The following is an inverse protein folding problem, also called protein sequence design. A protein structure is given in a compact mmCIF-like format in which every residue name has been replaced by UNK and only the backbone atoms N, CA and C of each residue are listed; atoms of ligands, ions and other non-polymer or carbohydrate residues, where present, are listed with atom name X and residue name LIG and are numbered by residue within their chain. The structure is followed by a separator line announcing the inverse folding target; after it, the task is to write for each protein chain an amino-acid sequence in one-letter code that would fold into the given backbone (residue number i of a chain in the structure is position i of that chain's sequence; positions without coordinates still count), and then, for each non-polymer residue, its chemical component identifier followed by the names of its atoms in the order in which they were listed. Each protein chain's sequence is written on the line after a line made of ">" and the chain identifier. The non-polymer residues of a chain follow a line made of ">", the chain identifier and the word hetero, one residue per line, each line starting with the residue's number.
data_IF_869370700048
#
_entry.id   IF_869370700048
#
_cell.length_a   1.000
_cell.length_b   1.000
_cell.length_c   1.000
_cell.angle_alpha   90.00
_cell.angle_beta   90.00
_cell.angle_gamma   90.00
#
_symmetry.space_group_name_H-M   'P 1'
#
loop_
_entity.id
_entity.type
_entity.pdbx_description
1 polymer ?
#
# COMPACT_ATOMS: atom_id res chain seq x y z
N UNK A 1 20.90 -10.01 -7.90
CA UNK A 1 20.83 -9.19 -6.76
C UNK A 1 19.84 -9.89 -5.44
N UNK A 2 20.83 -9.88 -4.52
CA UNK A 2 20.08 -10.85 -3.13
C UNK A 2 19.04 -9.93 -2.85
N UNK A 3 18.17 -11.04 -2.23
CA UNK A 3 16.68 -10.71 -1.38
C UNK A 3 17.63 -10.03 -0.12
N UNK A 4 16.54 -9.16 0.11
CA UNK A 4 17.11 -8.57 1.61
C UNK A 4 16.08 -8.32 2.33
N UNK A 5 15.92 -8.69 4.09
CA UNK A 5 14.75 -8.52 4.68
C UNK A 5 14.53 -7.26 4.27
N UNK A 6 13.18 -6.32 4.34
CA UNK A 6 12.85 -5.11 4.98
C UNK A 6 12.60 -4.92 5.96
N UNK A 7 12.92 -5.63 6.87
CA UNK A 7 13.16 -5.36 8.50
C UNK A 7 14.08 -6.34 9.21
N UNK A 8 15.42 -5.59 9.50
CA UNK A 8 16.34 -6.82 10.21
C UNK A 8 15.85 -6.72 11.73
N UNK A 9 15.41 -6.25 12.43
CA UNK A 9 15.14 -6.12 13.72
C UNK A 9 14.10 -7.16 13.70
N UNK A 10 14.13 -7.89 15.16
CA UNK A 10 13.33 -9.22 15.77
C UNK A 10 12.45 -8.66 16.89
N UNK A 11 12.58 -7.81 17.79
CA UNK A 11 12.54 -7.27 19.21
C UNK A 11 10.74 -7.10 19.61
N UNK A 12 10.19 -7.01 18.41
CA UNK A 12 8.25 -7.31 18.39
C UNK A 12 8.04 -7.34 16.86
N UNK A 13 6.94 -7.91 16.71
CA UNK A 13 5.90 -7.95 15.39
C UNK A 13 6.05 -6.91 14.82
N UNK A 14 6.44 -7.04 13.14
CA UNK A 14 5.94 -6.37 12.07
C UNK A 14 4.77 -6.44 12.48
N UNK A 15 4.35 -5.24 12.35
CA UNK A 15 2.84 -4.97 12.30
C UNK A 15 2.75 -3.62 10.63
N UNK A 16 1.25 -4.59 10.16
CA UNK A 16 1.36 -3.94 8.48
C UNK A 16 -0.62 -3.61 9.19
N UNK A 17 -0.52 -2.45 8.36
CA UNK A 17 -2.77 -2.24 8.71
C UNK A 17 -2.74 -1.04 7.91
N UNK A 18 -4.02 -0.89 7.25
CA UNK A 18 -4.55 -0.37 6.45
C UNK A 18 -5.55 -0.63 5.94
N UNK A 19 -6.31 -0.11 5.20
CA UNK A 19 -7.90 -0.71 4.50
C UNK A 19 -7.31 -1.91 3.25
N UNK A 20 -8.37 -3.18 2.97
CA UNK A 20 -7.92 -3.76 2.29
C UNK A 20 -7.67 -3.40 0.48
N UNK A 21 -8.87 -2.24 0.23
CA UNK A 21 -8.48 -1.33 -1.05
C UNK A 21 -8.38 -0.12 -0.64
N UNK A 22 -7.49 0.57 -1.68
CA UNK A 22 -7.99 1.90 -1.65
C UNK A 22 -8.77 2.33 -2.65
N UNK A 23 -10.15 2.47 -2.07
CA UNK A 23 -11.16 3.24 -2.53
C UNK A 23 -11.47 5.05 -3.08
N UNK A 24 -11.12 5.97 -2.18
CA UNK A 24 -10.74 7.28 -2.36
C UNK A 24 -8.79 7.83 -1.94
N UNK A 25 -8.82 8.52 -2.34
CA UNK A 25 -7.61 9.59 -1.69
C UNK A 25 -7.75 9.86 -0.50
N UNK A 26 -9.27 10.50 -0.43
CA UNK A 26 -9.30 11.12 1.17
C UNK A 26 -8.67 9.56 2.56
N UNK A 27 -10.28 8.65 1.47
CA UNK A 27 -9.68 7.86 2.55
C UNK A 27 -8.63 7.26 2.87
N UNK A 28 -8.02 6.56 1.81
CA UNK A 28 -6.16 6.20 1.79
C UNK A 28 -5.70 7.13 3.21
N UNK A 29 -5.50 8.43 3.03
CA UNK A 29 -5.07 9.74 3.29
C UNK A 29 -5.93 10.16 4.80
N UNK A 30 -6.82 9.50 4.96
CA UNK A 30 -8.12 9.73 6.49
C UNK A 30 -7.15 8.60 7.68
N UNK A 31 -7.15 7.25 6.87
CA UNK A 31 -6.67 6.04 7.55
C UNK A 31 -5.34 6.14 7.91
N UNK A 32 -4.20 6.50 6.75
CA UNK A 32 -2.94 6.97 7.37
C UNK A 32 -2.53 7.64 8.60
N UNK A 33 -3.31 9.22 8.63
CA UNK A 33 -3.48 10.10 9.26
C UNK A 33 -3.59 9.38 11.00
N UNK A 34 -4.89 8.77 10.76
CA UNK A 34 -5.02 8.02 12.19
C UNK A 34 -4.17 7.04 12.85
N UNK A 35 -3.36 6.35 11.70
CA UNK A 35 -2.40 5.18 12.07
C UNK A 35 -1.12 6.15 12.29
N UNK A 36 -1.47 7.27 11.63
CA UNK A 36 0.15 7.90 12.35
C UNK A 36 0.73 7.80 14.04
N UNK A 37 1.78 8.28 14.15
CA UNK A 37 2.57 7.85 15.38
C UNK A 37 1.97 6.82 16.59
N UNK A 38 1.62 5.95 15.54
CA UNK A 38 0.98 4.51 16.19
C UNK A 38 2.38 3.57 15.78
N UNK A 39 2.32 2.39 16.60
CA UNK A 39 3.51 0.97 16.12
C UNK A 39 2.93 0.48 15.05
N UNK A 40 2.91 0.86 13.78
CA UNK A 40 2.74 0.51 12.43
C UNK A 40 3.92 0.17 11.93
N UNK A 41 3.82 -0.48 10.88
CA UNK A 41 5.42 -0.57 10.26
C UNK A 41 5.03 -0.36 9.00
N UNK A 42 4.04 -0.93 7.98
CA UNK A 42 3.94 -0.45 6.99
C UNK A 42 2.45 0.02 6.39
N UNK A 43 1.77 0.73 5.67
CA UNK A 43 0.58 0.81 5.60
C UNK A 43 0.22 0.41 4.07
N UNK A 44 -0.62 -0.58 4.56
CA UNK A 44 -1.32 -1.44 2.98
C UNK A 44 -2.20 -0.79 2.56
N UNK A 45 -2.68 -0.91 1.25
CA UNK A 45 -3.64 -0.72 0.47
C UNK A 45 -3.78 -1.43 -0.45
N UNK A 46 -4.88 -2.12 -0.96
CA UNK A 46 -4.77 -2.68 -2.55
C UNK A 46 -5.16 -1.98 -3.76
N UNK A 47 -4.39 -1.50 -4.86
CA UNK A 47 -4.53 -0.70 -5.92
C UNK A 47 -5.48 -1.84 -6.98
N UNK A 48 -5.12 -2.90 -7.19
CA UNK A 48 -5.94 -3.96 -8.27
C UNK A 48 -5.84 -4.79 -7.14
N UNK A 49 -7.57 -4.81 -7.19
CA UNK A 49 -8.40 -6.10 -7.22
C UNK A 49 -8.51 -7.46 -8.08
N UNK A 50 -7.88 -8.59 -7.80
CA UNK A 50 -7.85 -10.03 -8.79
C UNK A 50 -9.35 -10.18 -8.59
N UNK A 51 -10.91 -9.75 -9.16
CA UNK A 51 -11.52 -10.32 -8.80
C UNK A 51 -12.32 -11.40 -9.96
N UNK A 52 -12.70 -12.31 -9.25
CA UNK A 52 -13.53 -13.74 -9.63
C UNK A 52 -14.57 -13.77 -10.04
N UNK A 53 -15.35 -12.40 -9.73
CA UNK A 53 -16.68 -12.04 -10.60
C UNK A 53 -16.80 -10.73 -11.21
N UNK A 54 -17.27 -10.44 -11.79
CA UNK A 54 -17.37 -9.82 -12.87
C UNK A 54 -18.28 -8.31 -12.23
N UNK A 55 -18.05 -6.91 -12.46
CA UNK A 55 -18.95 -5.73 -11.52
C UNK A 55 -18.63 -5.66 -10.70
N UNK A 56 -17.66 -6.38 -9.96
CA UNK A 56 -17.00 -5.85 -8.84
C UNK A 56 -16.15 -4.61 -8.55
N UNK A 57 -15.80 -3.75 -7.90
CA UNK A 57 -14.75 -3.16 -7.82
C UNK A 57 -13.62 -3.52 -8.00
N UNK A 58 -12.75 -3.53 -8.57
CA UNK A 58 -11.22 -4.04 -9.35
C UNK A 58 -10.25 -3.23 -8.74
N UNK A 59 -10.62 -2.40 -8.28
CA UNK A 59 -9.18 -1.43 -7.65
C UNK A 59 -9.45 -0.01 -8.33
N UNK A 60 -8.73 1.28 -7.68
CA UNK A 60 -8.54 2.40 -8.37
C UNK A 60 -7.30 2.37 -9.77
N UNK A 61 -7.07 1.13 -9.88
CA UNK A 61 -5.42 1.18 -10.77
C UNK A 61 -4.37 2.14 -10.21
N UNK A 62 -3.65 2.35 -11.51
CA UNK A 62 -2.19 3.21 -11.20
C UNK A 62 -2.56 4.39 -10.70
N UNK A 63 -3.63 5.54 -10.49
CA UNK A 63 -4.09 6.52 -9.81
C UNK A 63 -3.90 6.31 -8.50
N UNK A 64 -3.93 5.07 -7.58
CA UNK A 64 -3.96 5.08 -6.19
C UNK A 64 -2.46 4.69 -5.85
N UNK A 65 -1.25 4.66 -6.77
CA UNK A 65 -0.11 4.65 -6.12
C UNK A 65 0.09 6.14 -6.22
N UNK A 66 -0.04 6.87 -6.77
CA UNK A 66 -0.18 8.75 -6.63
C UNK A 66 -0.53 8.51 -5.00
N UNK A 67 -1.45 7.94 -4.39
CA UNK A 67 -2.18 8.47 -3.19
C UNK A 67 -0.78 7.73 -2.00
N UNK A 68 -0.65 6.41 -2.35
CA UNK A 68 -0.01 5.53 -1.34
C UNK A 68 1.71 6.38 -1.42
N UNK A 69 2.31 7.29 -2.26
CA UNK A 69 3.21 7.95 -2.33
C UNK A 69 2.83 9.02 -1.37
N UNK A 70 1.60 9.63 -1.75
CA UNK A 70 1.46 10.47 -0.59
C UNK A 70 1.40 10.55 0.94
N UNK A 71 1.10 8.80 1.30
CA UNK A 71 0.91 8.49 2.53
C UNK A 71 1.96 8.49 3.31
N UNK A 72 3.62 8.13 2.20
CA UNK A 72 4.92 8.04 2.52
C UNK A 72 5.54 9.42 3.19
N UNK A 73 5.09 10.54 2.17
CA UNK A 73 5.20 11.91 1.88
C UNK A 73 4.73 12.74 3.48
N UNK A 74 2.93 12.56 3.69
CA UNK A 74 2.36 12.94 4.61
C UNK A 74 2.60 12.54 6.05
N UNK A 75 2.89 11.23 6.33
CA UNK A 75 2.81 10.79 7.43
C UNK A 75 4.34 9.54 7.82
N UNK A 76 4.67 9.59 6.77
CA UNK A 76 6.48 8.92 6.60
C UNK A 76 6.39 7.71 6.92
N UNK A 77 5.22 6.68 6.56
CA UNK A 77 4.81 5.19 6.78
C UNK A 77 5.52 4.69 5.75
N UNK A 78 5.94 3.48 5.53
CA UNK A 78 6.03 2.95 4.40
C UNK A 78 5.27 2.10 4.09
N UNK A 79 4.95 2.10 2.18
CA UNK A 79 4.20 1.84 2.20
C UNK A 79 3.92 -0.09 1.83
N UNK A 80 3.61 -0.78 1.04
CA UNK A 80 2.73 -1.62 0.53
C UNK A 80 1.53 -2.20 0.01
N UNK A 81 1.73 -2.72 -1.28
CA UNK A 81 0.51 -2.85 -1.95
C UNK A 81 0.82 -4.35 -3.01
N UNK A 82 -0.32 -4.84 -3.25
CA UNK A 82 0.09 -6.27 -4.03
C UNK A 82 -0.01 -6.00 -5.81
N UNK A 83 1.09 -6.89 -6.62
CA UNK A 83 1.21 -6.95 -7.98
C UNK A 83 0.47 -8.15 -8.72
N UNK A 84 -0.39 -8.07 -9.42
CA UNK A 84 -0.87 -8.77 -10.09
C UNK A 84 -0.07 -9.97 -11.49
N UNK A 85 0.29 -8.35 -11.99
CA UNK A 85 0.64 -8.66 -13.61
C UNK A 85 2.03 -8.02 -13.42
N UNK A 86 2.88 -7.96 -14.93
CA UNK A 86 3.67 -7.52 -14.89
C UNK A 86 3.60 -6.08 -15.35
N UNK A 87 2.59 -5.78 -15.95
CA UNK A 87 2.35 -4.17 -15.64
C UNK A 87 2.25 -3.42 -14.36
N UNK A 88 1.64 -4.04 -13.67
CA UNK A 88 1.51 -3.94 -12.34
C UNK A 88 2.78 -3.49 -11.31
N UNK A 89 3.57 -4.47 -11.86
CA UNK A 89 5.06 -4.42 -10.90
C UNK A 89 5.95 -2.95 -11.61
N UNK A 90 5.62 -3.03 -12.97
CA UNK A 90 6.25 -1.70 -13.80
C UNK A 90 6.02 -0.55 -13.21
N UNK A 91 4.59 -0.45 -13.16
CA UNK A 91 3.78 0.86 -12.67
C UNK A 91 4.57 1.09 -11.14
N UNK A 92 4.20 -0.08 -10.18
CA UNK A 92 4.77 0.11 -8.84
C UNK A 92 6.08 0.78 -8.72
N UNK A 93 6.99 0.38 -9.75
CA UNK A 93 8.36 0.78 -9.34
C UNK A 93 8.25 2.01 -10.04
N UNK A 94 7.99 2.51 -10.97
CA UNK A 94 7.73 3.80 -11.23
C UNK A 94 7.11 4.71 -10.27
N UNK A 95 6.93 4.37 -9.18
CA UNK A 95 6.30 5.50 -7.99
C UNK A 95 6.63 5.61 -7.15
N UNK A 96 7.78 4.06 -7.03
CA UNK A 96 8.78 4.65 -5.63
C UNK A 96 9.18 3.39 -4.89
#
# INVERSE_FOLDING_TARGET
>A
MPIRPVFERTERPIVIAGPCSAETEEQVLETARGLAGQKIDLFRAGIWKPRTRPNSFEGVGTVGLGWLKKVKEEVGLKVTTEVANTQHVFEALKYG
#
